data_IF_637692391606
#
_entry.id   IF_637692391606
#
_cell.length_a   1.000
_cell.length_b   1.000
_cell.length_c   1.000
_cell.angle_alpha   90.00
_cell.angle_beta   90.00
_cell.angle_gamma   90.00
#
_symmetry.space_group_name_H-M   'P 1'
#
loop_
_entity.id
_entity.type
_entity.pdbx_description
1 polymer ?
#
# COMPACT_ATOMS: atom_id res chain seq x y z
N UNK A 1 11.47 7.08 6.62
CA UNK A 1 10.56 7.40 7.03
C UNK A 1 11.17 7.38 8.61
N UNK A 2 10.88 8.55 9.60
CA UNK A 2 11.52 8.84 10.66
C UNK A 2 10.13 9.66 11.32
N UNK A 3 9.24 8.98 12.19
CA UNK A 3 8.33 9.61 12.22
C UNK A 3 8.21 10.16 13.61
N UNK A 4 7.97 11.40 14.25
CA UNK A 4 8.65 11.78 15.15
C UNK A 4 7.31 11.80 16.17
N UNK A 5 7.33 10.53 16.49
CA UNK A 5 5.80 9.67 17.39
C UNK A 5 5.74 10.54 18.92
N UNK A 6 6.52 11.10 19.58
CA UNK A 6 6.06 11.97 20.91
C UNK A 6 5.91 13.35 20.56
N UNK A 7 6.61 14.01 19.51
CA UNK A 7 6.09 15.09 19.04
C UNK A 7 4.80 15.37 18.88
N UNK A 8 4.00 14.48 17.65
CA UNK A 8 2.69 14.25 17.09
C UNK A 8 1.69 13.57 18.28
N UNK A 9 2.27 13.31 19.25
CA UNK A 9 1.49 12.86 20.76
C UNK A 9 1.42 14.20 21.35
N UNK A 10 2.12 14.35 21.60
CA UNK A 10 2.39 15.81 22.22
C UNK A 10 0.99 16.46 21.23
N UNK A 11 1.08 17.25 20.48
CA UNK A 11 0.29 17.98 19.60
C UNK A 11 -1.06 17.30 19.73
N UNK A 12 -1.66 15.57 19.54
CA UNK A 12 -2.47 15.06 19.74
C UNK A 12 -3.19 15.49 21.08
N UNK A 13 -2.49 15.39 22.12
CA UNK A 13 -3.14 16.07 23.31
C UNK A 13 -3.38 16.87 23.97
N UNK A 14 -2.46 17.98 23.08
CA UNK A 14 -3.53 19.77 22.94
C UNK A 14 -4.52 19.68 21.75
N UNK A 15 -4.78 18.84 21.46
CA UNK A 15 -6.43 19.26 20.54
C UNK A 15 -5.79 19.65 19.01
N UNK A 16 -3.94 20.05 18.47
CA UNK A 16 -3.69 20.33 17.83
C UNK A 16 -3.87 19.43 16.38
N UNK A 17 -4.76 18.83 15.81
CA UNK A 17 -4.85 17.24 14.30
C UNK A 17 -4.39 18.41 13.39
N UNK A 18 -4.42 19.37 12.90
CA UNK A 18 -4.13 19.91 11.76
C UNK A 18 -2.43 19.99 12.03
N UNK A 19 -1.63 20.76 12.82
CA UNK A 19 -0.13 20.67 12.77
C UNK A 19 0.63 18.86 12.83
N UNK A 20 -0.06 18.51 13.51
CA UNK A 20 -0.43 16.94 13.52
C UNK A 20 -0.31 16.44 12.62
N UNK A 21 -1.30 16.41 11.75
CA UNK A 21 -1.74 16.09 10.23
C UNK A 21 -0.24 15.92 8.97
N UNK A 22 -0.13 17.37 9.15
CA UNK A 22 0.87 18.06 8.96
C UNK A 22 2.05 17.12 8.22
N UNK A 23 2.43 17.10 9.83
CA UNK A 23 4.21 16.49 10.21
C UNK A 23 3.66 15.22 9.84
N UNK A 24 2.82 14.48 10.11
CA UNK A 24 3.24 13.10 9.42
C UNK A 24 2.58 13.26 8.40
N UNK A 25 1.93 13.91 7.42
CA UNK A 25 1.75 13.79 6.31
C UNK A 25 3.06 14.20 5.40
N UNK A 26 3.75 15.03 5.61
CA UNK A 26 4.97 15.45 5.66
C UNK A 26 6.56 14.45 5.94
N UNK A 27 6.12 13.60 6.73
CA UNK A 27 7.38 12.66 6.95
C UNK A 27 6.72 11.59 6.09
N UNK A 28 5.39 11.02 6.19
CA UNK A 28 5.27 10.00 5.40
C UNK A 28 3.80 10.32 4.32
N UNK A 29 3.50 10.54 3.05
CA UNK A 29 2.23 10.98 2.28
C UNK A 29 1.73 9.77 2.67
N UNK A 30 1.75 8.80 2.76
CA UNK A 30 1.19 7.27 2.98
C UNK A 30 0.69 7.05 4.17
N UNK A 31 0.75 8.08 5.14
CA UNK A 31 0.16 7.87 7.08
C UNK A 31 -0.36 7.40 6.94
N UNK A 32 -1.80 7.90 6.65
CA UNK A 32 -3.13 7.05 6.47
C UNK A 32 -3.35 5.93 6.11
N UNK A 33 -2.28 5.58 5.43
CA UNK A 33 -2.60 3.64 4.91
C UNK A 33 -1.83 3.06 6.05
N UNK A 34 -0.25 3.38 5.90
CA UNK A 34 0.45 2.47 6.88
C UNK A 34 0.07 2.59 8.26
N UNK A 35 -1.08 3.68 8.54
CA UNK A 35 -1.85 3.11 9.97
C UNK A 35 -2.63 2.30 10.10
N UNK A 36 -3.10 1.62 9.07
CA UNK A 36 -3.72 -0.15 8.51
C UNK A 36 -3.16 -0.53 8.28
N UNK A 37 -1.94 -0.69 7.72
CA UNK A 37 -1.67 -1.71 7.07
C UNK A 37 -0.10 -2.42 7.53
N UNK A 38 0.88 -1.27 8.37
CA UNK A 38 2.25 -1.80 8.61
C UNK A 38 2.08 -2.77 9.64
N UNK A 39 3.28 -3.50 9.63
CA UNK A 39 3.36 -4.51 10.79
C UNK A 39 4.00 -3.92 12.08
N UNK A 40 3.08 -3.55 12.52
CA UNK A 40 3.50 -2.17 13.77
C UNK A 40 4.46 -2.88 14.80
N UNK A 41 3.83 -4.43 14.69
CA UNK A 41 4.92 -5.38 15.94
C UNK A 41 6.11 -5.52 15.64
N UNK A 42 6.45 -5.41 14.07
CA UNK A 42 8.08 -5.68 13.81
C UNK A 42 8.60 -3.63 14.13
N UNK A 43 7.72 -3.22 14.18
CA UNK A 43 8.32 -1.00 13.71
C UNK A 43 7.58 -0.55 15.25
N UNK A 44 6.97 0.60 15.12
CA UNK A 44 6.40 1.55 15.91
C UNK A 44 6.31 0.98 17.65
N UNK A 45 5.19 -0.05 17.32
CA UNK A 45 4.13 -0.84 18.52
C UNK A 45 5.34 -1.87 19.32
N UNK A 46 6.21 -2.24 18.57
CA UNK A 46 7.08 -3.79 19.35
C UNK A 46 8.38 -2.83 19.81
N UNK A 47 8.83 -1.68 19.46
CA UNK A 47 9.77 -0.96 20.02
C UNK A 47 9.53 -0.22 21.39
N UNK A 48 8.24 0.06 21.00
CA UNK A 48 7.67 0.64 22.00
C UNK A 48 8.07 0.64 23.67
N UNK A 49 8.33 1.75 24.33
CA UNK A 49 9.27 1.25 25.47
C UNK A 49 8.14 0.96 27.03
N UNK A 50 7.42 1.34 26.48
CA UNK A 50 6.12 0.99 27.65
C UNK A 50 5.67 -0.80 27.24
N UNK A 51 6.41 -1.56 26.29
CA UNK A 51 6.65 -2.65 26.62
C UNK A 51 7.11 -3.54 27.73
N UNK A 52 8.27 -3.15 28.45
CA UNK A 52 8.17 -3.52 29.53
C UNK A 52 6.88 -3.46 30.83
N UNK A 53 6.38 -2.82 30.66
CA UNK A 53 5.05 -2.72 31.26
C UNK A 53 3.98 -3.45 30.29
N UNK A 54 4.09 -4.00 29.89
CA UNK A 54 3.02 -4.74 29.08
C UNK A 54 1.80 -3.79 28.54
N UNK A 55 2.39 -2.33 28.17
CA UNK A 55 0.99 -1.39 27.38
C UNK A 55 1.77 -0.79 26.79
N UNK A 56 1.94 -1.26 25.93
CA UNK A 56 2.64 -0.53 24.48
C UNK A 56 1.46 0.80 24.16
N UNK A 57 2.39 1.88 23.85
CA UNK A 57 1.05 2.91 23.33
C UNK A 57 0.49 2.10 21.57
N UNK A 58 -0.63 1.90 21.19
CA UNK A 58 -1.30 1.91 19.94
C UNK A 58 -1.38 2.89 19.55
N UNK A 59 0.34 3.28 18.97
CA UNK A 59 0.19 5.04 18.18
C UNK A 59 0.05 4.71 16.33
N UNK A 60 -0.59 3.26 15.94
CA UNK A 60 -1.28 3.03 14.72
C UNK A 60 -2.60 4.04 15.20
N UNK A 61 -3.47 3.72 15.93
CA UNK A 61 -4.58 3.75 16.05
C UNK A 61 -4.94 5.63 16.57
N UNK A 62 -3.91 5.96 17.00
CA UNK A 62 -3.55 7.47 16.94
C UNK A 62 -3.61 7.96 15.50
N UNK A 63 -2.34 7.49 14.83
CA UNK A 63 -2.05 8.00 13.68
C UNK A 63 -3.24 8.22 12.58
N UNK A 64 -3.85 6.86 12.74
CA UNK A 64 -4.70 6.26 11.69
C UNK A 64 -6.22 7.38 12.14
N UNK A 65 -6.30 8.22 13.14
CA UNK A 65 -7.28 9.04 12.89
C UNK A 65 -6.98 10.30 12.76
N UNK A 66 -5.52 10.92 13.10
CA UNK A 66 -4.94 12.25 12.53
C UNK A 66 -4.91 12.05 10.92
N UNK A 67 -4.04 10.96 10.54
CA UNK A 67 -3.35 10.86 9.61
C UNK A 67 -5.06 10.88 8.06
N UNK A 68 -5.89 9.74 9.06
CA UNK A 68 -7.50 9.69 8.32
C UNK A 68 -8.05 10.74 7.80
N UNK A 69 -8.42 11.49 8.53
CA UNK A 69 -8.71 12.98 8.55
C UNK A 69 -8.27 13.90 7.48
N UNK A 70 -6.65 13.97 7.98
CA UNK A 70 -5.55 15.06 7.58
C UNK A 70 -5.43 14.77 5.46
N UNK A 71 -5.69 13.28 5.54
CA UNK A 71 -5.57 13.03 3.92
C UNK A 71 -6.46 13.35 3.26
N UNK A 72 -8.44 13.51 3.73
CA UNK A 72 -9.34 14.11 2.87
C UNK A 72 -9.67 15.51 2.82
N UNK A 73 -8.88 16.14 3.39
CA UNK A 73 -9.55 17.44 3.59
C UNK A 73 -7.88 18.41 2.79
N UNK A 74 -6.44 17.66 2.94
CA UNK A 74 -5.83 18.34 2.39
C UNK A 74 -5.53 18.31 0.78
N UNK A 75 -5.11 19.16 0.67
CA UNK A 75 -4.58 19.88 -1.04
C UNK A 75 -3.30 19.98 -1.32
N UNK A 76 -2.68 19.31 -2.01
CA UNK A 76 -1.47 19.36 -2.63
C UNK A 76 -0.85 21.19 -2.81
N UNK A 77 -0.16 21.45 -2.97
CA UNK A 77 0.12 22.86 -3.25
C UNK A 77 1.91 22.94 -3.29
N UNK A 78 2.43 23.44 -4.30
CA UNK A 78 3.72 23.52 -4.60
C UNK A 78 4.52 24.55 -3.36
N UNK A 79 5.28 24.16 -2.93
CA UNK A 79 6.18 24.37 -1.24
C UNK A 79 7.59 25.11 -1.71
N UNK A 80 7.66 25.00 -2.76
CA UNK A 80 9.25 25.52 -3.50
C UNK A 80 9.01 25.53 -5.08
N UNK A 81 10.20 25.87 -5.75
CA UNK A 81 10.53 26.26 -7.02
C UNK A 81 11.99 25.35 -7.69
N UNK A 82 12.10 24.66 -6.60
CA UNK A 82 13.59 23.86 -6.86
C UNK A 82 13.63 22.88 -8.17
N UNK A 83 12.10 22.83 -8.55
CA UNK A 83 12.07 21.56 -9.61
C UNK A 83 11.02 22.08 -10.68
N UNK A 84 11.05 24.03 -10.78
CA UNK A 84 10.01 24.87 -11.75
C UNK A 84 10.58 24.55 -12.65
N UNK A 85 9.67 24.39 -13.64
CA UNK A 85 9.95 23.85 -15.21
C UNK A 85 10.26 21.82 -15.78
N UNK A 86 10.96 21.63 -14.41
CA UNK A 86 10.82 20.18 -14.28
C UNK A 86 9.85 19.48 -15.15
N UNK A 87 9.89 18.38 -15.91
CA UNK A 87 8.99 17.43 -16.41
C UNK A 87 9.26 16.04 -16.17
N UNK A 88 8.11 15.45 -15.43
CA UNK A 88 9.22 13.94 -14.89
C UNK A 88 7.71 13.18 -14.71
N UNK A 89 7.97 11.67 -15.29
CA UNK A 89 7.30 10.47 -15.81
C UNK A 89 7.53 9.89 -14.28
N UNK A 90 6.37 9.22 -14.01
CA UNK A 90 6.49 8.56 -12.82
C UNK A 90 5.47 7.36 -13.08
N UNK A 91 6.64 6.17 -13.57
CA UNK A 91 5.85 4.70 -13.74
C UNK A 91 5.68 3.49 -12.41
N UNK A 92 4.01 3.43 -12.83
CA UNK A 92 3.74 2.89 -11.52
C UNK A 92 3.13 3.81 -10.66
N UNK A 93 1.63 4.08 -10.33
CA UNK A 93 0.98 4.69 -9.35
C UNK A 93 0.29 3.79 -8.16
N UNK A 94 1.17 2.98 -7.48
CA UNK A 94 1.64 2.14 -6.33
C UNK A 94 1.72 3.07 -5.23
N UNK A 95 2.67 2.48 -4.15
CA UNK A 95 3.10 3.03 -3.14
C UNK A 95 4.07 4.46 -3.29
N UNK A 96 5.15 4.04 -4.09
CA UNK A 96 6.42 4.64 -4.05
C UNK A 96 5.79 5.46 -5.54
N UNK A 97 5.52 5.86 -6.29
CA UNK A 97 4.53 6.43 -7.36
C UNK A 97 3.71 7.51 -6.66
N UNK A 98 2.93 7.22 -5.54
CA UNK A 98 1.94 7.68 -5.06
C UNK A 98 2.82 9.10 -4.17
N UNK A 99 4.23 8.06 -3.48
CA UNK A 99 4.69 9.32 -2.35
C UNK A 99 5.64 10.37 -2.67
N UNK A 100 6.52 9.64 -4.39
CA UNK A 100 7.47 10.14 -5.24
C UNK A 100 6.56 11.83 -5.65
N UNK A 101 5.54 11.21 -6.13
CA UNK A 101 4.69 12.14 -7.03
C UNK A 101 4.22 12.97 -5.71
N UNK A 102 3.87 13.03 -4.90
CA UNK A 102 3.25 14.43 -3.71
C UNK A 102 5.02 15.14 -3.62
N UNK A 103 6.17 14.27 -3.49
CA UNK A 103 6.98 15.06 -3.15
C UNK A 103 7.61 16.03 -4.60
N UNK A 104 7.52 15.41 -5.39
CA UNK A 104 7.97 15.91 -7.21
C UNK A 104 7.22 16.74 -6.98
N UNK A 105 6.05 17.29 -6.67
CA UNK A 105 4.82 18.28 -7.02
C UNK A 105 5.06 19.31 -5.88
N UNK A 106 5.54 18.74 -5.13
CA UNK A 106 5.60 20.03 -3.87
C UNK A 106 6.76 20.75 -4.02
N UNK A 107 7.91 20.41 -4.87
CA UNK A 107 9.25 20.44 -5.34
C UNK A 107 8.69 21.63 -6.46
N UNK A 108 7.74 21.37 -7.25
CA UNK A 108 7.74 22.23 -8.08
C UNK A 108 7.52 21.83 -9.73
N UNK A 109 7.41 20.54 -9.38
CA UNK A 109 7.56 19.94 -10.70
C UNK A 109 6.16 19.57 -11.58
N UNK A 110 6.53 19.48 -12.79
CA UNK A 110 5.08 18.78 -13.58
C UNK A 110 5.43 17.21 -13.33
N UNK A 111 4.33 16.38 -13.03
CA UNK A 111 4.29 15.31 -13.06
C UNK A 111 3.21 14.19 -13.47
N UNK A 112 4.09 13.16 -14.31
CA UNK A 112 2.89 12.42 -15.50
C UNK A 112 2.86 11.19 -14.57
N UNK A 113 1.53 10.64 -13.98
CA UNK A 113 1.95 9.22 -13.33
C UNK A 113 1.26 8.42 -14.38
N UNK A 114 2.59 7.02 -15.34
CA UNK A 114 1.60 6.93 -15.96
C UNK A 114 1.53 4.52 -14.88
N UNK A 115 0.56 3.99 -15.04
CA UNK A 115 -0.12 2.89 -14.71
C UNK A 115 -0.42 1.71 -15.33
N UNK A 116 -0.40 0.72 -15.56
CA UNK A 116 -0.72 -0.10 -16.42
C UNK A 116 -2.26 -0.75 -16.05
N UNK A 117 -2.58 -0.14 -14.61
CA UNK A 117 -4.12 -0.11 -14.51
C UNK A 117 -4.54 0.93 -14.41
N UNK A 118 -6.35 0.74 -14.44
CA UNK A 118 -7.38 1.97 -14.65
C UNK A 118 -6.95 2.71 -13.83
N UNK A 119 -7.05 2.51 -12.63
CA UNK A 119 -6.79 3.53 -11.34
C UNK A 119 -5.63 3.29 -10.69
N UNK A 120 -5.54 4.50 -9.33
CA UNK A 120 -4.08 4.21 -8.98
C UNK A 120 -4.33 3.38 -7.38
N UNK A 121 -3.36 3.28 -6.95
CA UNK A 121 -2.99 2.92 -6.02
C UNK A 121 -2.13 1.31 -5.98
N UNK A 122 -2.14 0.52 -7.06
CA UNK A 122 -0.99 -0.22 -7.20
C UNK A 122 -1.84 -1.57 -6.15
N UNK A 123 -1.16 -2.03 -5.50
CA UNK A 123 -0.92 -3.14 -4.42
C UNK A 123 -1.83 -2.78 -3.27
N UNK A 124 -2.22 -1.33 -2.72
CA UNK A 124 -2.67 -1.11 -2.06
C UNK A 124 -4.68 -0.79 -2.51
N UNK A 125 -4.88 -0.79 -3.90
CA UNK A 125 -6.08 -1.46 -4.61
C UNK A 125 -6.18 -2.48 -4.73
N UNK A 126 -5.81 -3.10 -5.61
CA UNK A 126 -5.55 -4.35 -6.31
C UNK A 126 -4.77 -5.77 -5.14
N UNK A 127 -4.22 -5.35 -4.46
CA UNK A 127 -3.80 -6.58 -3.80
C UNK A 127 -4.25 -6.26 -2.35
N UNK A 128 -4.63 -5.74 -1.29
CA UNK A 128 -4.56 -5.84 0.10
C UNK A 128 -6.37 -5.39 -0.06
N UNK A 129 -7.06 -6.74 1.07
CA UNK A 129 -8.23 -7.03 0.50
C UNK A 129 -8.90 -5.81 1.28
N UNK A 130 -10.30 -5.09 1.16
CA UNK A 130 -11.25 -4.37 1.62
C UNK A 130 -11.16 -4.21 3.15
N UNK A 131 -11.74 -5.42 3.51
CA UNK A 131 -11.60 -5.78 5.19
C UNK A 131 -10.16 -5.48 6.35
N UNK A 132 -9.28 -5.40 5.30
CA UNK A 132 -7.89 -4.78 5.92
C UNK A 132 -7.28 -3.09 5.54
N UNK A 133 -7.93 -2.75 4.29
CA UNK A 133 -7.29 -1.58 3.99
C UNK A 133 -8.73 -0.88 3.01
N UNK A 134 -9.23 -0.13 3.57
CA UNK A 134 -10.77 0.59 2.67
C UNK A 134 -10.12 1.56 1.33
N UNK A 135 -10.92 0.86 0.14
CA UNK A 135 -10.60 1.64 -1.01
C UNK A 135 -10.33 2.88 -1.06
N UNK A 136 -11.48 3.84 -0.17
CA UNK A 136 -11.56 5.29 -0.37
C UNK A 136 -9.85 6.46 0.21
N UNK A 137 -8.90 5.20 0.62
CA UNK A 137 -8.05 5.95 1.13
C UNK A 137 -7.29 5.93 -0.45
N UNK A 138 -7.15 5.07 -1.28
CA UNK A 138 -6.73 4.99 -2.82
C UNK A 138 -7.42 6.38 -3.67
N UNK A 139 -9.21 6.37 -3.30
CA UNK A 139 -9.87 7.52 -3.83
C UNK A 139 -9.27 8.45 -3.42
N UNK A 140 -8.64 8.85 -2.36
CA UNK A 140 -8.55 10.65 -1.94
C UNK A 140 -6.98 10.68 -2.73
N UNK A 141 -6.32 9.70 -2.59
CA UNK A 141 -5.06 10.31 -3.48
C UNK A 141 -5.56 10.87 -4.71
N UNK A 142 -6.22 9.84 -5.56
CA UNK A 142 -6.89 10.47 -6.80
C UNK A 142 -7.17 11.52 -7.08
N UNK A 143 -8.14 11.48 -6.00
CA UNK A 143 -8.99 12.96 -5.55
C UNK A 143 -7.74 13.93 -5.90
N UNK A 144 -6.99 13.82 -4.64
CA UNK A 144 -6.00 14.97 -4.33
C UNK A 144 -4.96 15.42 -5.48
N UNK A 145 -4.62 14.24 -6.11
CA UNK A 145 -4.05 14.74 -7.64
C UNK A 145 -4.53 15.04 -8.64
N UNK A 146 -6.01 14.68 -8.78
CA UNK A 146 -7.06 15.62 -9.95
C UNK A 146 -7.16 16.93 -9.46
N UNK A 147 -7.31 16.97 -7.84
CA UNK A 147 -7.75 18.57 -7.96
C UNK A 147 -6.03 19.61 -7.99
N UNK A 148 -5.01 18.90 -7.53
CA UNK A 148 -3.76 18.90 -8.38
C UNK A 148 -2.98 19.56 -9.65
N UNK A 149 -3.94 19.21 -10.01
CA UNK A 149 -3.64 19.35 -12.16
C UNK A 149 -2.78 18.00 -12.13
N UNK A 150 -2.54 16.73 -11.21
CA UNK A 150 -1.03 15.90 -12.34
C UNK A 150 -1.99 14.92 -12.98
N UNK A 151 -1.35 14.73 -14.49
CA UNK A 151 -2.35 14.06 -15.26
C UNK A 151 -1.73 12.58 -14.72
N UNK A 152 -2.43 11.39 -14.82
CA UNK A 152 -2.61 10.27 -14.45
C UNK A 152 -3.05 9.71 -15.62
N UNK A 153 -2.06 8.71 -16.23
CA UNK A 153 -2.72 8.22 -17.58
C UNK A 153 -2.60 6.63 -17.07
N UNK A 154 -3.90 6.63 -16.89
CA UNK A 154 -3.83 4.83 -16.67
C UNK A 154 -4.08 3.59 -17.49
N UNK A 155 -4.12 2.40 -17.43
CA UNK A 155 -4.17 1.72 -18.85
C UNK A 155 -2.99 1.71 -19.63
N UNK A 156 -1.73 2.23 -19.20
CA UNK A 156 -0.79 2.43 -20.11
C UNK A 156 0.77 1.72 -19.43
N UNK A 157 0.83 0.19 -19.80
CA UNK A 157 2.27 -0.45 -19.91
C UNK A 157 2.91 -0.07 -20.50
N UNK A 158 4.28 0.40 -19.93
CA UNK A 158 5.64 0.80 -20.27
C UNK A 158 6.55 -0.52 -20.43
N UNK A 159 6.49 -0.33 -22.05
CA UNK A 159 7.19 -1.52 -22.62
C UNK A 159 6.21 -2.16 -23.46
N UNK A 160 4.93 -1.79 -23.45
CA UNK A 160 4.17 -2.30 -24.49
C UNK A 160 3.40 -0.75 -24.95
N UNK A 161 2.29 -0.41 -24.39
CA UNK A 161 2.34 0.95 -25.31
C UNK A 161 2.82 2.18 -25.43
N UNK A 162 3.97 2.38 -24.43
CA UNK A 162 4.61 3.21 -24.60
C UNK A 162 6.21 3.14 -24.09
N UNK A 163 6.95 2.85 -25.06
CA UNK A 163 8.39 3.13 -24.48
C UNK A 163 9.54 3.76 -23.31
N UNK A 164 10.40 3.25 -22.61
CA UNK A 164 11.26 3.80 -21.96
C UNK A 164 11.78 4.84 -22.45
N UNK A 165 12.42 4.16 -23.89
CA UNK A 165 13.07 5.58 -24.33
C UNK A 165 12.29 7.03 -24.87
N UNK A 166 11.19 6.38 -25.37
CA UNK A 166 10.06 7.38 -25.39
C UNK A 166 9.85 8.23 -24.50
N UNK A 167 9.31 7.65 -23.34
CA UNK A 167 9.53 8.96 -22.02
C UNK A 167 10.79 9.33 -21.69
N UNK A 168 11.90 8.43 -21.81
CA UNK A 168 13.63 9.22 -21.60
C UNK A 168 13.34 10.93 -22.56
N UNK A 169 12.94 10.61 -23.65
CA UNK A 169 13.10 11.43 -24.87
C UNK A 169 12.06 12.91 -24.73
N UNK A 170 10.76 12.60 -23.86
CA UNK A 170 10.01 13.53 -23.24
C UNK A 170 10.38 14.53 -22.28
N UNK A 171 10.36 13.80 -21.19
CA UNK A 171 10.73 13.78 -19.54
C UNK A 171 12.12 14.48 -19.25
N UNK A 172 12.51 15.17 -18.41
CA UNK A 172 13.96 15.52 -17.93
C UNK A 172 14.16 14.08 -17.30
N UNK A 173 13.28 13.60 -16.26
CA UNK A 173 13.63 12.30 -15.55
C UNK A 173 12.02 11.35 -15.45
N UNK A 174 12.40 10.07 -15.58
CA UNK A 174 11.59 9.20 -15.64
C UNK A 174 12.24 8.50 -13.69
N UNK A 175 10.84 8.23 -12.73
CA UNK A 175 11.17 7.46 -12.22
C UNK A 175 10.66 5.84 -12.29
N UNK A 176 11.18 4.83 -12.19
CA UNK A 176 10.52 3.69 -12.07
C UNK A 176 10.13 2.63 -10.69
N UNK A 177 8.75 2.81 -10.70
CA UNK A 177 8.05 2.79 -9.31
C UNK A 177 6.65 1.30 -9.80
N UNK A 178 7.14 0.65 -10.50
CA UNK A 178 5.83 0.00 -11.32
C UNK A 178 5.73 -1.15 -10.57
N UNK A 179 7.06 -1.45 -9.47
CA UNK A 179 6.60 -2.99 -8.17
C UNK A 179 6.96 -4.16 -8.63
N UNK A 180 6.79 -4.93 -8.15
CA UNK A 180 7.14 -6.78 -8.56
C UNK A 180 5.15 -7.16 -8.73
N UNK A 181 5.27 -7.42 -10.05
CA UNK A 181 3.98 -8.05 -11.11
C UNK A 181 4.05 -9.33 -10.69
N UNK A 182 5.13 -9.86 -11.06
CA UNK A 182 5.57 -11.13 -12.01
C UNK A 182 5.52 -12.04 -10.30
N UNK A 183 4.34 -13.23 -10.87
CA UNK A 183 4.31 -13.98 -9.24
C UNK A 183 5.70 -14.98 -9.47
N UNK A 184 5.83 -15.78 -8.40
CA UNK A 184 6.79 -16.79 -7.93
C UNK A 184 6.43 -18.01 -8.85
N UNK A 185 6.52 -18.53 -9.63
CA UNK A 185 6.23 -20.21 -9.75
C UNK A 185 6.69 -21.36 -8.87
N UNK A 186 6.45 -22.37 -8.43
CA UNK A 186 7.10 -23.56 -7.63
C UNK A 186 7.66 -23.93 -8.75
N UNK A 187 7.73 -24.14 -9.95
CA UNK A 187 8.42 -24.90 -11.05
C UNK A 187 7.96 -26.65 -10.38
N UNK A 188 7.23 -27.10 -10.21
CA UNK A 188 6.70 -28.47 -10.07
C UNK A 188 5.48 -29.04 -11.00
N UNK A 189 5.24 -30.33 -11.48
CA UNK A 189 4.39 -30.36 -12.12
C UNK A 189 2.94 -30.56 -11.64
N UNK A 190 1.87 -29.95 -12.94
CA UNK A 190 0.58 -29.73 -12.11
C UNK A 190 0.30 -28.23 -11.91
N UNK A 191 1.65 -27.29 -11.61
CA UNK A 191 1.39 -26.06 -10.79
C UNK A 191 0.36 -24.82 -11.96
N UNK A 192 0.23 -25.16 -13.12
CA UNK A 192 -0.53 -24.24 -14.30
C UNK A 192 -1.77 -24.65 -13.79
N UNK A 193 -2.23 -25.75 -12.91
CA UNK A 193 -3.85 -25.95 -12.49
C UNK A 193 -4.02 -25.06 -11.19
N UNK A 194 -2.91 -24.23 -11.03
CA UNK A 194 -3.02 -23.59 -9.83
C UNK A 194 -3.79 -22.14 -10.43
N UNK A 195 -4.32 -21.47 -9.12
CA UNK A 195 -4.78 -20.08 -9.20
C UNK A 195 -3.29 -19.24 -8.32
N UNK A 196 -3.00 -18.36 -9.01
CA UNK A 196 -1.99 -17.74 -8.88
C UNK A 196 -2.82 -16.43 -8.04
N UNK A 197 -1.51 -16.17 -6.52
CA UNK A 197 -3.09 -15.18 -5.45
C UNK A 197 -2.97 -14.07 -5.89
N UNK A 198 -2.56 -13.08 -6.28
CA UNK A 198 -2.46 -11.67 -6.97
C UNK A 198 -3.44 -11.71 -7.48
N UNK A 199 -3.58 -11.84 -8.89
CA UNK A 199 -4.59 -12.54 -9.47
C UNK A 199 -6.16 -12.43 -8.80
N UNK A 200 -6.22 -13.72 -7.95
CA UNK A 200 -6.95 -13.96 -6.90
C UNK A 200 -7.75 -12.48 -6.60
N UNK A 201 -6.79 -12.25 -5.30
CA UNK A 201 -7.16 -10.99 -4.55
C UNK A 201 -7.09 -9.69 -5.87
N UNK A 202 -7.21 -9.68 -6.39
CA UNK A 202 -7.68 -7.72 -7.25
C UNK A 202 -8.71 -8.28 -7.83
N UNK A 203 -9.44 -9.44 -8.42
CA UNK A 203 -10.65 -10.09 -8.72
C UNK A 203 -11.63 -11.35 -8.33
N UNK A 204 -11.54 -11.20 -6.77
CA UNK A 204 -11.76 -12.55 -6.57
C UNK A 204 -12.87 -13.31 -7.35
N UNK A 205 -14.06 -12.46 -7.50
CA UNK A 205 -15.65 -13.24 -7.88
C UNK A 205 -15.26 -13.46 -9.47
N UNK A 206 -13.93 -13.76 -10.00
CA UNK A 206 -13.45 -14.37 -11.60
C UNK A 206 -13.38 -15.51 -10.94
N UNK A 207 -12.73 -15.87 -10.18
CA UNK A 207 -13.07 -17.25 -9.86
C UNK A 207 -13.64 -17.96 -9.33
N UNK A 208 -14.00 -19.60 -9.78
CA UNK A 208 -14.88 -20.12 -8.93
C UNK A 208 -14.07 -21.10 -7.99
N UNK A 209 -14.09 -20.91 -7.17
CA UNK A 209 -13.37 -21.77 -5.96
C UNK A 209 -14.61 -23.43 -5.28
N UNK A 210 -13.67 -24.04 -5.30
CA UNK A 210 -14.29 -25.54 -4.66
C UNK A 210 -14.63 -25.27 -3.27
N UNK A 211 -15.04 -26.05 -2.77
CA UNK A 211 -15.20 -26.80 -1.52
C UNK A 211 -14.00 -26.36 -0.34
N UNK A 212 -12.90 -27.09 -0.72
CA UNK A 212 -11.54 -26.85 -0.04
C UNK A 212 -10.68 -26.11 -1.29
N UNK A 213 -10.17 -25.60 -0.23
CA UNK A 213 -8.90 -24.54 -0.88
C UNK A 213 -7.40 -24.87 -0.31
N UNK A 214 -6.62 -25.09 -0.69
CA UNK A 214 -5.41 -24.71 -0.59
C UNK A 214 -4.22 -23.63 -1.07
N UNK A 215 -3.36 -22.95 -0.25
CA UNK A 215 -3.04 -22.02 -0.26
C UNK A 215 -1.76 -22.24 -0.09
N UNK A 216 -0.68 -22.12 -1.33
CA UNK A 216 0.86 -22.81 -0.57
C UNK A 216 1.52 -21.19 -0.67
N UNK A 217 2.33 -20.87 0.61
CA UNK A 217 2.73 -19.64 0.70
C UNK A 217 2.72 -19.54 2.42
N UNK A 218 3.44 -18.84 2.96
CA UNK A 218 3.53 -18.20 4.66
C UNK A 218 3.86 -16.87 4.49
N UNK A 219 3.46 -15.46 3.67
CA UNK A 219 3.62 -14.56 3.55
C UNK A 219 2.35 -13.77 3.44
N UNK A 220 1.79 -12.19 3.93
CA UNK A 220 1.05 -11.26 3.71
C UNK A 220 0.24 -12.18 3.07
N UNK A 221 0.45 -12.34 1.55
CA UNK A 221 -0.32 -12.24 0.32
C UNK A 221 -0.83 -13.86 0.29
N UNK A 222 -0.42 -14.69 1.24
CA UNK A 222 -1.11 -16.09 1.43
C UNK A 222 -2.08 -16.29 2.74
N UNK A 223 -2.03 -15.21 4.00
CA UNK A 223 -2.92 -15.06 4.40
C UNK A 223 -4.18 -14.24 4.00
N UNK A 224 -4.30 -12.99 3.08
CA UNK A 224 -4.86 -12.37 2.31
C UNK A 224 -5.71 -13.32 1.57
N UNK A 225 -5.14 -14.51 0.89
CA UNK A 225 -5.32 -15.01 -0.23
C UNK A 225 -6.25 -16.06 0.74
N UNK A 226 -6.32 -16.57 1.93
CA UNK A 226 -6.65 -17.52 2.57
C UNK A 226 -7.83 -16.83 3.02
N UNK A 227 -8.18 -15.80 4.15
CA UNK A 227 -8.76 -15.22 4.27
C UNK A 227 -9.96 -14.51 3.37
N UNK A 228 -9.80 -14.46 2.03
CA UNK A 228 -10.35 -14.00 0.89
C UNK A 228 -11.24 -15.22 0.86
N UNK A 229 -10.84 -16.52 0.28
CA UNK A 229 -11.36 -17.71 0.22
C UNK A 229 -12.13 -18.04 1.16
N UNK A 230 -11.67 -18.20 2.49
CA UNK A 230 -12.75 -18.28 3.39
C UNK A 230 -14.32 -17.17 3.51
N UNK A 231 -14.00 -15.90 3.24
CA UNK A 231 -15.55 -15.01 2.74
C UNK A 231 -15.89 -15.56 1.89
N UNK A 232 -15.54 -16.25 0.78
CA UNK A 232 -16.24 -16.86 -0.20
C UNK A 232 -16.60 -18.27 0.12
N UNK A 233 -17.18 -19.22 1.51
CA UNK A 233 -17.57 -20.21 1.76
C UNK A 233 -16.35 -21.51 1.58
N UNK A 234 -15.13 -21.27 0.77
CA UNK A 234 -14.56 -22.52 0.69
C UNK A 234 -13.39 -22.66 2.62
N UNK A 235 -13.57 -24.17 2.90
CA UNK A 235 -12.64 -24.32 3.23
C UNK A 235 -11.02 -24.45 3.80
N UNK A 236 -10.62 -23.52 4.25
CA UNK A 236 -9.42 -23.17 3.62
C UNK A 236 -8.09 -23.47 4.17
N UNK A 237 -7.00 -23.90 3.51
CA UNK A 237 -5.58 -24.52 4.60
C UNK A 237 -4.45 -23.68 3.92
N UNK A 238 -3.31 -23.12 4.86
CA UNK A 238 -2.54 -22.67 4.38
C UNK A 238 -1.52 -24.08 4.53
N UNK A 239 -0.94 -24.01 3.49
CA UNK A 239 0.63 -25.28 2.81
C UNK A 239 1.90 -23.97 2.92
N UNK A 240 2.93 -24.24 3.67
CA UNK A 240 4.05 -23.67 4.36
C UNK A 240 5.08 -24.04 4.50
N UNK A 241 6.19 -24.73 3.80
CA UNK A 241 7.63 -24.70 3.37
C UNK A 241 8.47 -24.87 4.48
N UNK A 242 8.03 -23.94 5.53
CA UNK A 242 9.32 -24.17 6.84
C UNK A 242 7.95 -23.96 8.23
N UNK A 243 8.71 -24.25 8.98
CA UNK A 243 7.89 -24.34 10.54
C UNK A 243 7.02 -22.71 10.43
N UNK A 244 6.14 -22.79 11.67
CA UNK A 244 5.28 -22.05 12.24
C UNK A 244 5.80 -20.44 12.38
N UNK A 245 6.47 -20.53 13.42
CA UNK A 245 7.61 -19.86 13.62
C UNK A 245 8.86 -19.08 12.18
N UNK A 246 8.84 -19.67 11.59
CA UNK A 246 9.41 -18.90 10.44
C UNK A 246 8.66 -18.55 9.26
N UNK A 247 7.39 -18.33 9.37
CA UNK A 247 6.12 -17.59 8.84
C UNK A 247 6.80 -16.07 8.45
N UNK A 248 7.00 -15.27 7.26
CA UNK A 248 7.11 -13.92 7.26
C UNK A 248 5.84 -13.36 6.82
N UNK A 249 4.96 -13.78 7.27
CA UNK A 249 3.28 -13.24 7.39
C UNK A 249 4.00 -12.51 8.94
N UNK A 250 2.84 -11.27 8.92
CA UNK A 250 2.66 -10.14 10.11
C UNK A 250 2.20 -11.03 11.29
N UNK A 251 2.37 -11.45 12.39
CA UNK A 251 2.02 -11.95 13.23
C UNK A 251 0.34 -11.69 13.83
N UNK A 252 0.14 -10.62 13.39
CA UNK A 252 -1.36 -10.60 13.19
C UNK A 252 -2.37 -11.09 12.47
N UNK A 253 -1.66 -11.00 11.35
CA UNK A 253 -2.22 -11.41 10.06
C UNK A 253 -2.79 -12.85 10.16
N UNK A 254 -1.60 -13.61 10.72
CA UNK A 254 -1.66 -15.40 11.18
C UNK A 254 -2.71 -15.20 11.91
N UNK A 255 -3.04 -14.91 12.89
CA UNK A 255 -4.17 -15.01 14.23
C UNK A 255 -5.23 -14.83 13.39
N UNK A 256 -5.22 -13.39 13.09
CA UNK A 256 -6.55 -13.06 11.91
C UNK A 256 -7.21 -13.93 11.13
N UNK A 257 -6.28 -14.70 10.35
CA UNK A 257 -6.60 -15.82 9.32
C UNK A 257 -6.90 -17.23 9.95
N UNK A 258 -6.83 -17.59 11.52
CA UNK A 258 -6.93 -18.54 12.37
C UNK A 258 -8.28 -18.10 12.85
N UNK A 259 -8.28 -17.33 13.06
CA UNK A 259 -9.69 -16.52 14.03
C UNK A 259 -11.02 -16.62 12.61
N UNK A 260 -10.61 -16.56 11.31
CA UNK A 260 -11.32 -16.64 10.59
C UNK A 260 -11.51 -18.38 10.21
N UNK A 261 -10.99 -19.31 10.48
CA UNK A 261 -10.93 -20.50 10.56
C UNK A 261 -10.05 -21.09 9.10
N UNK A 262 -9.17 -20.41 9.20
CA UNK A 262 -8.01 -21.26 7.87
C UNK A 262 -7.10 -22.37 8.74
#
# INVERSE_FOLDING_TARGET
MHTPVPECMLLYRQGQLEEAGRMLFSNNPLSAVTSQVCDWKQFCYGHCVLNVKQVPVKWYEIEQEISGAYLFRHRLERKSAEMEGKRIAVIGAGPAGIAATVWLFEMGADVHLYDANPRMGGVLRYGIPAFRLDKKYCDAYEKMFADAGISFHGNVEVGKEVTLKALSAQYDAVLVAAGAETPATLGIPGEENSVQALPFLKNPEAFTLGKKVIVIGGGNVAMDACRTAVRRGAETWVYYRKTFENMPANPMEVEEAKADGV
#
